data_IF_842242680511
#
_entry.id   IF_842242680511
#
_cell.length_a   1.000
_cell.length_b   1.000
_cell.length_c   1.000
_cell.angle_alpha   90.00
_cell.angle_beta   90.00
_cell.angle_gamma   90.00
#
_symmetry.space_group_name_H-M   'P 1'
#
loop_
_entity.id
_entity.type
_entity.pdbx_description
1 polymer ?
#
# COMPACT_ATOMS: atom_id res chain seq x y z
N UNK A 1 -29.41 18.53 -29.73
CA UNK A 1 -29.25 19.26 -30.65
C UNK A 1 -29.66 19.88 -31.98
N UNK A 2 -29.79 21.08 -32.30
CA UNK A 2 -30.30 21.39 -33.91
C UNK A 2 -28.30 21.41 -34.10
N UNK A 3 -28.59 20.86 -35.78
CA UNK A 3 -26.96 20.67 -36.02
C UNK A 3 -27.71 21.39 -37.23
N UNK A 4 -26.39 22.68 -37.58
CA UNK A 4 -26.55 23.78 -38.87
C UNK A 4 -25.14 23.15 -39.77
N UNK A 5 -25.39 23.25 -41.17
CA UNK A 5 -24.39 23.34 -42.08
C UNK A 5 -23.50 24.52 -41.94
N UNK A 6 -22.70 24.68 -42.61
CA UNK A 6 -22.16 25.86 -43.20
C UNK A 6 -22.87 26.93 -44.23
N UNK A 7 -23.31 26.12 -45.01
CA UNK A 7 -24.79 26.57 -45.85
C UNK A 7 -25.22 27.49 -45.17
N UNK A 8 -26.01 26.79 -44.15
CA UNK A 8 -27.22 27.32 -43.19
C UNK A 8 -26.76 28.66 -42.46
N UNK A 9 -25.45 28.28 -41.89
CA UNK A 9 -24.89 29.27 -41.58
C UNK A 9 -24.46 30.82 -42.46
N UNK A 10 -23.97 30.13 -43.52
CA UNK A 10 -23.75 31.56 -44.30
C UNK A 10 -25.13 32.50 -44.78
N UNK A 11 -26.52 31.35 -45.16
CA UNK A 11 -27.73 32.00 -45.39
C UNK A 11 -28.02 33.00 -44.39
N UNK A 12 -27.83 32.20 -42.66
CA UNK A 12 -28.70 32.89 -41.66
C UNK A 12 -27.64 34.50 -41.39
N UNK A 13 -26.42 34.49 -41.74
CA UNK A 13 -25.66 35.53 -41.53
C UNK A 13 -25.21 36.53 -42.81
N UNK A 14 -26.16 35.99 -43.82
CA UNK A 14 -26.38 36.65 -45.31
C UNK A 14 -24.70 36.85 -45.64
N UNK A 15 -23.98 35.65 -45.57
CA UNK A 15 -22.40 35.76 -45.88
C UNK A 15 -21.72 34.65 -46.95
N UNK A 16 -21.05 34.57 -47.08
CA UNK A 16 -20.31 33.66 -48.38
C UNK A 16 -20.15 32.38 -47.15
N UNK A 17 -19.60 31.01 -48.22
CA UNK A 17 -19.76 29.92 -47.40
C UNK A 17 -18.13 30.10 -46.78
N UNK A 18 -17.27 30.91 -47.33
CA UNK A 18 -15.41 30.44 -47.25
C UNK A 18 -15.66 31.53 -46.38
N UNK A 19 -16.31 32.46 -45.99
CA UNK A 19 -16.47 33.47 -45.14
C UNK A 19 -16.38 32.78 -43.59
N UNK A 20 -17.71 32.22 -43.79
CA UNK A 20 -17.54 31.01 -42.18
C UNK A 20 -16.61 30.06 -42.55
N UNK A 21 -16.35 29.68 -43.37
CA UNK A 21 -15.00 28.26 -43.13
C UNK A 21 -14.13 29.27 -41.97
N UNK A 22 -13.55 30.23 -43.01
CA UNK A 22 -12.25 30.93 -42.73
C UNK A 22 -11.79 31.20 -41.17
N UNK A 23 -13.58 32.01 -40.84
CA UNK A 23 -13.78 32.34 -39.29
C UNK A 23 -13.19 30.87 -38.52
N UNK A 24 -14.14 30.30 -38.71
CA UNK A 24 -13.41 28.62 -37.97
C UNK A 24 -12.38 28.27 -38.08
N UNK A 25 -11.72 28.47 -39.09
CA UNK A 25 -10.06 28.05 -38.95
C UNK A 25 -8.93 29.33 -38.40
N UNK A 26 -9.12 30.17 -38.38
CA UNK A 26 -8.68 31.58 -37.69
C UNK A 26 -8.80 31.18 -36.34
N UNK A 27 -10.23 30.26 -35.49
CA UNK A 27 -10.25 30.49 -34.34
C UNK A 27 -9.70 29.05 -34.03
N UNK A 28 -9.72 28.06 -34.66
CA UNK A 28 -8.89 26.87 -34.69
C UNK A 28 -7.49 27.21 -34.57
N UNK A 29 -6.47 27.66 -35.51
CA UNK A 29 -4.85 28.05 -35.37
C UNK A 29 -4.77 29.40 -34.17
N UNK A 30 -5.71 30.14 -33.66
CA UNK A 30 -5.48 30.84 -32.39
C UNK A 30 -5.71 29.65 -30.84
N UNK A 31 -6.41 28.69 -31.34
CA UNK A 31 -6.27 27.67 -30.10
C UNK A 31 -5.26 26.65 -30.28
N UNK A 32 -4.80 26.23 -31.25
CA UNK A 32 -3.59 25.11 -31.87
C UNK A 32 -1.98 25.73 -31.89
N UNK A 33 -1.88 27.17 -31.63
CA UNK A 33 -0.57 27.78 -31.17
C UNK A 33 -0.36 27.49 -29.94
N UNK A 34 0.60 26.18 -29.39
CA UNK A 34 1.33 25.56 -28.03
C UNK A 34 2.22 26.05 -27.55
N UNK A 35 2.91 27.59 -28.34
CA UNK A 35 4.29 27.59 -27.72
C UNK A 35 4.26 28.31 -26.78
N UNK A 36 3.21 28.47 -26.32
CA UNK A 36 3.42 29.64 -24.32
C UNK A 36 2.42 29.38 -23.23
N UNK A 37 2.36 29.32 -22.15
CA UNK A 37 1.38 29.15 -21.19
C UNK A 37 0.18 29.02 -21.13
N UNK A 38 -1.24 28.85 -21.95
CA UNK A 38 -2.11 29.55 -21.91
C UNK A 38 -2.64 29.75 -23.76
N UNK A 39 -3.84 29.45 -23.86
CA UNK A 39 -4.46 29.96 -25.07
C UNK A 39 -5.23 31.27 -24.93
N UNK A 40 -5.10 32.12 -25.76
CA UNK A 40 -5.66 33.01 -26.38
C UNK A 40 -6.99 33.64 -26.64
N UNK A 41 -8.00 33.22 -26.21
CA UNK A 41 -9.31 32.58 -26.40
C UNK A 41 -10.34 34.40 -27.03
N UNK A 42 -10.66 34.74 -27.53
CA UNK A 42 -11.61 36.18 -27.99
C UNK A 42 -12.48 36.28 -27.09
N UNK A 43 -12.86 37.25 -26.91
CA UNK A 43 -14.35 37.47 -25.65
C UNK A 43 -15.24 36.59 -26.35
N UNK A 44 -15.61 37.17 -27.60
CA UNK A 44 -17.33 36.61 -28.55
C UNK A 44 -17.19 34.93 -28.02
N UNK A 45 -15.94 34.22 -28.14
CA UNK A 45 -15.77 32.92 -27.81
C UNK A 45 -15.83 32.54 -26.35
N UNK A 46 -15.27 32.87 -25.40
CA UNK A 46 -15.76 32.96 -24.11
C UNK A 46 -17.41 33.26 -23.63
N UNK A 47 -17.69 34.41 -24.28
CA UNK A 47 -19.05 34.99 -23.63
C UNK A 47 -19.85 33.59 -24.09
N UNK A 48 -19.73 32.82 -25.41
CA UNK A 48 -20.72 31.76 -25.94
C UNK A 48 -20.25 30.60 -25.16
N UNK A 49 -18.78 30.17 -24.44
CA UNK A 49 -18.07 29.34 -23.59
C UNK A 49 -19.06 29.39 -22.29
N UNK A 50 -19.39 30.64 -21.80
CA UNK A 50 -19.71 31.31 -20.75
C UNK A 50 -21.32 31.00 -20.81
N UNK A 51 -21.92 31.00 -21.68
CA UNK A 51 -23.39 30.90 -22.14
C UNK A 51 -23.83 29.16 -21.89
N UNK A 52 -22.67 28.41 -22.97
CA UNK A 52 -22.95 26.89 -22.76
C UNK A 52 -22.61 26.17 -21.42
N UNK A 53 -21.43 26.38 -20.41
CA UNK A 53 -21.16 26.18 -19.33
C UNK A 53 -22.04 26.36 -18.15
N UNK A 54 -23.50 27.08 -18.31
CA UNK A 54 -24.38 27.74 -17.76
C UNK A 54 -25.23 26.32 -17.79
N UNK A 55 -25.25 25.17 -18.91
CA UNK A 55 -26.21 23.94 -19.27
C UNK A 55 -25.37 22.72 -18.47
N UNK A 56 -24.02 23.15 -18.52
CA UNK A 56 -23.15 22.01 -18.34
C UNK A 56 -22.56 22.01 -16.70
N UNK A 57 -23.39 22.39 -15.65
CA UNK A 57 -23.07 22.44 -14.12
C UNK A 57 -23.66 20.85 -13.84
N UNK A 58 -24.80 20.05 -14.57
CA UNK A 58 -25.08 19.02 -13.84
C UNK A 58 -24.32 17.94 -13.40
N UNK A 59 -22.62 18.30 -14.01
CA UNK A 59 -22.11 17.17 -13.96
C UNK A 59 -20.30 17.49 -13.19
N UNK A 60 -20.44 18.83 -12.95
CA UNK A 60 -20.12 19.53 -11.91
C UNK A 60 -20.51 20.16 -10.63
N UNK A 61 -22.48 19.74 -10.32
CA UNK A 61 -22.18 20.45 -9.44
C UNK A 61 -22.11 19.19 -8.11
N UNK A 62 -21.53 18.37 -8.52
CA UNK A 62 -21.09 17.95 -7.01
C UNK A 62 -19.71 18.64 -6.40
N UNK A 63 -18.79 19.09 -7.71
CA UNK A 63 -17.82 19.90 -6.73
C UNK A 63 -17.48 21.55 -6.94
N UNK A 64 -18.68 22.04 -7.53
CA UNK A 64 -18.26 23.90 -7.63
C UNK A 64 -19.93 24.53 -7.54
N UNK A 65 -20.37 25.06 -6.66
CA UNK A 65 -20.95 25.78 -5.84
C UNK A 65 -20.95 26.28 -5.17
N UNK A 66 -20.19 26.99 -4.34
CA UNK A 66 -20.09 28.57 -3.23
C UNK A 66 -20.49 29.69 -3.79
N UNK A 67 -21.38 30.33 -2.99
CA UNK A 67 -21.73 31.63 -3.17
C UNK A 67 -22.08 32.54 -1.54
N UNK A 68 -20.93 33.07 -1.73
CA UNK A 68 -20.49 33.97 -0.77
C UNK A 68 -20.33 33.80 0.88
N UNK A 69 -19.21 33.99 1.21
CA UNK A 69 -18.62 34.69 2.20
C UNK A 69 -18.35 33.19 3.52
N UNK A 70 -16.99 33.19 3.89
CA UNK A 70 -16.86 31.87 5.25
C UNK A 70 -17.23 30.39 4.84
N UNK A 71 -16.35 30.25 3.93
CA UNK A 71 -16.34 28.46 4.07
C UNK A 71 -14.83 27.90 3.56
N UNK A 72 -13.75 28.52 4.46
CA UNK A 72 -13.01 27.11 4.77
C UNK A 72 -13.30 25.74 4.65
N UNK A 73 -13.68 25.48 3.93
CA UNK A 73 -13.88 23.82 4.44
C UNK A 73 -13.26 22.81 3.45
N UNK A 74 -11.83 22.84 3.88
CA UNK A 74 -10.39 21.57 2.90
C UNK A 74 -11.82 20.11 3.37
N UNK A 75 -11.74 19.58 2.31
CA UNK A 75 -12.39 17.92 2.26
C UNK A 75 -11.68 17.57 3.40
N UNK A 76 -12.02 17.46 4.59
CA UNK A 76 -11.58 16.71 5.70
C UNK A 76 -12.49 15.51 6.02
N UNK A 77 -12.02 14.14 5.32
CA UNK A 77 -12.93 12.72 5.82
C UNK A 77 -12.11 12.77 7.32
N UNK A 78 -12.97 12.73 8.12
CA UNK A 78 -12.99 12.42 9.52
C UNK A 78 -13.25 11.16 9.74
N UNK A 79 -12.26 10.37 10.57
CA UNK A 79 -12.02 8.96 10.80
C UNK A 79 -13.58 8.96 12.09
N UNK A 80 -14.42 7.77 11.86
CA UNK A 80 -15.90 7.76 12.72
C UNK A 80 -14.73 6.97 14.05
N UNK A 81 -15.21 7.70 15.07
CA UNK A 81 -15.03 7.30 16.53
C UNK A 81 -14.01 5.71 16.91
N UNK A 82 -14.38 5.05 16.05
CA UNK A 82 -14.29 2.98 15.88
C UNK A 82 -12.63 3.40 14.86
N UNK A 83 -12.78 3.94 13.92
CA UNK A 83 -11.42 3.88 13.17
C UNK A 83 -10.41 5.02 13.76
N UNK A 84 -10.84 6.23 14.62
CA UNK A 84 -9.71 6.92 15.11
C UNK A 84 -9.10 6.00 16.25
N UNK A 85 -9.79 5.53 17.44
CA UNK A 85 -9.33 4.37 18.37
C UNK A 85 -8.72 3.13 18.08
N UNK A 86 -8.89 2.39 16.45
CA UNK A 86 -8.36 1.27 15.76
C UNK A 86 -7.38 1.86 15.18
N UNK A 87 -7.34 3.10 14.93
CA UNK A 87 -5.79 3.66 14.34
C UNK A 87 -5.10 3.78 15.25
N UNK A 88 -5.40 4.59 15.82
CA UNK A 88 -4.37 4.43 17.43
C UNK A 88 -3.87 3.07 18.18
N UNK A 89 -4.71 2.57 18.68
CA UNK A 89 -4.56 1.05 18.95
C UNK A 89 -3.25 0.76 17.82
N UNK A 90 -3.30 0.78 16.54
CA UNK A 90 -2.36 -0.17 15.66
C UNK A 90 -1.18 0.95 15.70
N UNK A 91 -1.26 2.18 16.02
CA UNK A 91 0.26 2.76 16.15
C UNK A 91 0.74 2.52 17.82
N UNK A 92 -0.02 2.45 19.00
CA UNK A 92 0.75 2.23 20.02
C UNK A 92 0.67 1.23 20.89
N UNK A 93 0.01 0.21 20.20
CA UNK A 93 -0.29 -1.10 21.09
C UNK A 93 0.57 -2.21 19.94
N UNK A 94 0.24 -2.43 18.65
CA UNK A 94 0.07 -3.37 17.81
C UNK A 94 1.69 -3.31 17.57
N UNK A 95 2.95 -2.56 17.54
CA UNK A 95 4.32 -2.57 17.42
C UNK A 95 4.49 -3.20 18.85
N UNK A 96 4.35 -2.72 19.70
CA UNK A 96 4.90 -3.48 21.31
C UNK A 96 4.31 -5.00 20.87
N UNK A 97 3.21 -4.99 20.84
CA UNK A 97 2.74 -6.99 20.78
C UNK A 97 3.51 -7.65 19.99
N UNK A 98 3.79 -7.09 18.63
CA UNK A 98 4.80 -7.46 17.69
C UNK A 98 5.95 -7.70 18.27
N UNK A 99 6.40 -6.93 18.68
CA UNK A 99 8.21 -7.06 19.47
C UNK A 99 8.25 -7.70 20.41
N UNK A 100 7.03 -8.05 21.19
CA UNK A 100 6.87 -9.11 22.47
C UNK A 100 7.07 -10.11 22.15
N UNK A 101 5.74 -10.69 20.53
CA UNK A 101 5.83 -12.03 19.41
C UNK A 101 7.35 -12.46 19.39
N UNK A 102 7.64 -11.82 18.78
CA UNK A 102 9.16 -11.66 18.05
C UNK A 102 9.97 -11.86 19.14
N UNK A 103 10.24 -11.48 20.60
CA UNK A 103 10.90 -11.88 21.42
C UNK A 103 10.49 -13.01 22.09
N UNK A 104 9.48 -13.44 22.12
CA UNK A 104 8.56 -14.81 22.75
C UNK A 104 9.43 -16.05 22.17
N UNK A 105 9.08 -15.72 20.25
CA UNK A 105 9.90 -16.32 19.45
C UNK A 105 11.27 -16.60 19.46
N UNK A 106 11.67 -15.78 19.80
CA UNK A 106 13.32 -16.17 19.80
C UNK A 106 13.83 -16.90 21.21
N UNK A 107 13.39 -16.54 22.22
CA UNK A 107 13.42 -17.38 23.53
C UNK A 107 12.82 -18.78 23.40
N UNK A 108 12.09 -19.10 22.78
CA UNK A 108 11.37 -20.15 22.36
C UNK A 108 12.93 -21.08 21.49
N UNK A 109 12.84 -20.32 20.38
CA UNK A 109 14.07 -21.29 19.34
C UNK A 109 15.49 -21.57 20.87
N UNK A 110 15.71 -20.78 21.32
CA UNK A 110 16.91 -21.08 22.18
C UNK A 110 16.51 -21.73 23.16
N UNK A 111 15.34 -21.96 23.60
CA UNK A 111 15.44 -22.83 24.35
C UNK A 111 15.02 -24.45 24.29
N UNK A 112 14.49 -24.56 23.02
CA UNK A 112 14.78 -25.64 21.89
C UNK A 112 16.03 -26.26 21.71
N UNK A 113 16.88 -25.23 21.01
CA UNK A 113 18.56 -25.61 21.03
C UNK A 113 19.09 -25.56 22.25
N UNK A 114 19.00 -25.45 23.47
CA UNK A 114 19.19 -25.67 24.77
C UNK A 114 18.23 -27.17 25.02
N UNK A 115 17.66 -27.57 24.87
CA UNK A 115 17.07 -28.54 24.94
C UNK A 115 17.33 -30.13 24.34
N UNK A 116 17.54 -29.60 22.74
CA UNK A 116 18.79 -30.77 22.28
C UNK A 116 19.92 -30.68 22.69
N UNK A 117 20.70 -29.82 22.78
CA UNK A 117 22.10 -29.96 23.39
C UNK A 117 21.84 -30.36 25.12
N UNK A 118 21.32 -30.63 25.92
CA UNK A 118 21.06 -31.61 27.08
C UNK A 118 20.18 -32.76 26.74
N UNK A 119 20.11 -32.82 25.40
CA UNK A 119 19.54 -34.61 25.03
C UNK A 119 20.65 -34.99 24.78
N UNK A 120 21.23 -34.56 23.59
CA UNK A 120 22.85 -35.33 23.43
C UNK A 120 23.40 -35.52 24.38
N UNK A 121 23.76 -34.10 25.37
CA UNK A 121 24.71 -34.50 26.08
C UNK A 121 24.68 -35.67 27.23
N UNK A 122 23.42 -35.84 27.83
CA UNK A 122 22.53 -36.75 28.32
C UNK A 122 22.54 -37.87 27.57
N UNK A 123 22.41 -38.45 26.84
CA UNK A 123 22.70 -39.32 26.11
C UNK A 123 24.35 -39.77 25.74
N UNK A 124 25.38 -38.55 26.00
CA UNK A 124 26.55 -39.01 25.65
C UNK A 124 27.24 -39.27 27.15
N UNK A 125 26.80 -38.88 27.64
CA UNK A 125 26.81 -39.57 29.70
C UNK A 125 26.23 -41.11 29.89
N UNK A 126 24.81 -41.32 29.33
CA UNK A 126 24.54 -42.73 29.02
C UNK A 126 25.70 -44.01 28.55
N UNK A 127 26.06 -43.26 27.14
CA UNK A 127 27.28 -43.81 26.50
C UNK A 127 28.40 -44.09 27.49
N UNK A 128 29.17 -43.13 28.05
CA UNK A 128 30.10 -43.13 28.95
C UNK A 128 29.61 -44.20 30.28
N UNK A 129 28.56 -44.14 30.86
CA UNK A 129 28.57 -44.94 32.15
C UNK A 129 28.23 -46.31 31.67
N UNK A 130 27.71 -46.57 30.18
CA UNK A 130 27.68 -48.21 30.11
C UNK A 130 29.29 -48.94 29.34
N UNK A 131 29.65 -48.20 28.73
CA UNK A 131 31.25 -48.12 28.74
C UNK A 131 32.04 -48.32 30.01
N UNK A 132 32.27 -47.70 31.12
CA UNK A 132 32.55 -48.06 32.50
C UNK A 132 32.15 -48.57 33.36
N UNK A 133 31.04 -49.31 32.95
CA UNK A 133 30.42 -50.45 33.41
C UNK A 133 30.68 -51.76 33.13
N UNK A 134 31.42 -51.93 31.51
CA UNK A 134 31.65 -52.46 30.86
C UNK A 134 33.38 -53.15 31.54
N UNK A 135 33.71 -51.78 31.47
CA UNK A 135 35.08 -51.89 32.07
C UNK A 135 35.51 -52.23 33.68
N UNK A 136 34.34 -52.06 34.22
CA UNK A 136 34.32 -52.51 35.77
C UNK A 136 34.21 -54.20 35.64
N UNK A 137 33.28 -54.62 34.76
CA UNK A 137 32.70 -56.08 34.29
C UNK A 137 34.25 -57.12 33.69
N UNK A 138 34.85 -56.25 33.00
CA UNK A 138 36.34 -57.02 32.39
C UNK A 138 37.16 -57.05 33.46
N UNK A 139 37.42 -55.93 34.19
CA UNK A 139 38.64 -56.02 35.41
C UNK A 139 38.18 -56.60 36.50
N UNK A 140 36.65 -56.81 37.05
CA UNK A 140 36.09 -57.53 37.89
C UNK A 140 36.40 -59.23 37.36
N UNK A 141 36.42 -59.36 36.49
CA UNK A 141 36.70 -60.97 35.70
C UNK A 141 37.57 -60.68 35.57
N UNK A 142 38.69 -59.99 35.27
CA UNK A 142 40.04 -60.13 35.23
C UNK A 142 40.45 -60.83 37.15
N UNK A 143 40.10 -59.73 37.73
CA UNK A 143 40.71 -59.54 39.36
C UNK A 143 40.09 -61.77 40.05
N UNK A 144 39.06 -61.75 39.56
CA UNK A 144 38.35 -62.71 40.48
C UNK A 144 39.35 -64.19 39.40
N UNK A 145 40.21 -63.77 38.47
CA UNK A 145 40.49 -64.92 37.45
C UNK A 145 42.59 -65.24 38.33
N UNK A 146 42.38 -63.91 38.36
CA UNK A 146 43.81 -63.83 39.08
C UNK A 146 43.97 -64.27 40.66
N UNK A 147 42.79 -63.85 40.96
CA UNK A 147 42.62 -64.38 42.52
C UNK A 147 42.22 -66.09 42.65
N UNK A 148 42.02 -66.39 41.87
CA UNK A 148 41.67 -67.80 41.75
C UNK A 148 40.00 -68.08 42.57
N UNK A 149 39.22 -67.20 42.54
CA UNK A 149 37.90 -67.06 42.80
C UNK A 149 37.13 -67.35 42.02
N UNK A 150 37.07 -67.55 40.50
CA UNK A 150 36.38 -68.45 39.64
C UNK A 150 36.58 -70.23 39.90
N UNK A 151 36.24 -70.61 40.94
CA UNK A 151 35.62 -71.70 41.22
C UNK A 151 34.29 -72.26 41.36
N UNK A 152 33.34 -72.06 40.50
CA UNK A 152 32.31 -72.88 40.44
C UNK A 152 31.49 -72.64 39.04
#
# INVERSE_FOLDING_TARGET
MKKYTTKEIAKLFGVSERTVQRQIATLSDNISNTDNKGFSIPEDVVIFLASRHKYDISTTSNDTKQQDKDEEFPHIEYFTEEEYQEFKKRITEYPFLKEQIKLSNEHLESLKTQIEYFRLSYNKQLDIHEKLIGAFRERNFIEAKEKGLNKT
#
